data_IF_342772511433
#
_entry.id   IF_342772511433
#
_cell.length_a   1.000
_cell.length_b   1.000
_cell.length_c   1.000
_cell.angle_alpha   90.00
_cell.angle_beta   90.00
_cell.angle_gamma   90.00
#
_symmetry.space_group_name_H-M   'P 1'
#
loop_
_entity.id
_entity.type
_entity.pdbx_description
1 polymer ?
#
# COMPACT_ATOMS: atom_id res chain seq x y z
N UNK A 1 -19.35 15.53 -0.47
CA UNK A 1 -19.06 15.15 0.79
C UNK A 1 -18.46 13.78 1.07
N UNK A 2 -18.79 12.72 0.66
CA UNK A 2 -18.91 11.31 1.07
C UNK A 2 -17.43 10.50 1.05
N UNK A 3 -16.70 11.15 0.00
CA UNK A 3 -15.72 10.37 -0.89
C UNK A 3 -14.36 10.79 -0.06
N UNK A 4 -14.36 12.02 0.59
CA UNK A 4 -13.37 12.51 0.75
C UNK A 4 -13.03 11.77 2.48
N UNK A 5 -14.06 11.29 3.21
CA UNK A 5 -13.90 10.14 4.39
C UNK A 5 -13.31 8.92 4.20
N UNK A 6 -13.71 8.28 2.71
CA UNK A 6 -12.91 6.88 2.37
C UNK A 6 -11.51 6.88 2.56
N UNK A 7 -11.17 8.50 1.69
CA UNK A 7 -9.96 8.69 1.85
C UNK A 7 -8.95 9.31 2.74
N UNK A 8 -9.89 9.48 3.56
CA UNK A 8 -9.05 9.90 4.66
C UNK A 8 -8.83 8.51 6.05
N UNK A 9 -9.72 7.74 5.64
CA UNK A 9 -9.69 6.31 6.36
C UNK A 9 -8.45 5.59 5.80
N UNK A 10 -8.33 5.51 4.68
CA UNK A 10 -7.51 4.83 3.73
C UNK A 10 -5.86 5.77 4.38
N UNK A 11 -5.91 6.81 4.13
CA UNK A 11 -4.59 7.32 4.79
C UNK A 11 -4.34 7.17 5.60
N UNK A 12 -5.56 7.12 6.95
CA UNK A 12 -5.62 6.17 8.68
C UNK A 12 -4.92 5.24 8.14
N UNK A 13 -4.58 4.42 7.84
CA UNK A 13 -4.27 2.80 7.48
C UNK A 13 -2.86 2.83 7.04
N UNK A 14 -2.56 3.69 6.24
CA UNK A 14 -0.69 3.90 5.50
C UNK A 14 -0.22 3.93 6.72
N UNK A 15 0.85 2.73 6.84
CA UNK A 15 1.96 2.48 7.75
C UNK A 15 3.23 3.72 7.24
N UNK A 16 3.48 4.26 6.11
CA UNK A 16 4.76 4.67 5.77
C UNK A 16 3.95 6.25 4.99
N UNK A 17 3.11 6.38 4.28
CA UNK A 17 2.60 7.35 3.69
C UNK A 17 1.37 8.27 4.22
N UNK A 18 2.02 9.68 4.67
CA UNK A 18 1.47 10.58 5.30
C UNK A 18 1.67 11.65 4.71
N UNK A 19 1.14 12.04 3.57
CA UNK A 19 0.08 13.08 2.77
C UNK A 19 1.95 13.91 2.00
N UNK A 20 2.63 13.19 1.84
CA UNK A 20 4.09 13.86 0.89
C UNK A 20 3.69 13.77 -0.23
N UNK A 21 4.63 14.67 -1.25
CA UNK A 21 4.26 14.39 -3.07
C UNK A 21 5.49 13.01 -3.62
N UNK A 22 6.50 12.80 -2.31
CA UNK A 22 7.87 12.57 -2.71
C UNK A 22 8.06 11.36 -1.70
N UNK A 23 8.12 10.23 -2.09
CA UNK A 23 8.90 9.23 -1.58
C UNK A 23 10.18 9.74 -0.77
N UNK A 24 10.56 9.37 0.34
CA UNK A 24 10.93 9.85 1.52
C UNK A 24 12.54 8.79 1.42
N UNK A 25 11.94 7.52 1.15
CA UNK A 25 12.52 6.34 1.05
C UNK A 25 13.77 5.98 0.39
N UNK A 26 14.97 6.00 0.19
CA UNK A 26 16.30 5.88 -1.12
C UNK A 26 17.23 4.64 -0.84
N UNK A 27 16.83 3.48 -1.47
CA UNK A 27 17.03 2.07 -1.17
C UNK A 27 18.84 2.20 -1.87
N UNK A 28 18.88 3.49 -2.79
CA UNK A 28 20.36 3.38 -3.45
C UNK A 28 21.50 4.77 -2.21
N UNK A 29 20.46 5.15 -1.62
CA UNK A 29 21.67 5.88 -0.66
C UNK A 29 21.77 5.08 0.88
N UNK A 30 21.59 4.04 1.18
CA UNK A 30 21.74 3.17 2.18
C UNK A 30 22.81 2.06 1.62
N UNK A 31 23.69 1.64 2.88
CA UNK A 31 24.34 0.20 2.89
C UNK A 31 24.03 -1.11 2.26
N UNK A 32 24.03 -1.76 1.42
CA UNK A 32 23.89 -3.35 1.17
C UNK A 32 22.85 -4.16 2.11
N UNK A 33 23.63 -3.81 3.47
CA UNK A 33 22.88 -4.73 4.51
C UNK A 33 21.21 -3.71 4.92
N UNK A 34 21.28 -3.25 4.86
CA UNK A 34 19.78 -2.16 5.20
C UNK A 34 18.97 -1.95 3.76
N UNK A 35 20.05 -2.20 2.76
CA UNK A 35 18.90 -2.08 1.43
C UNK A 35 17.52 -2.83 1.38
N UNK A 36 17.71 -3.94 1.60
CA UNK A 36 16.31 -4.67 1.81
C UNK A 36 14.94 -3.96 2.46
N UNK A 37 15.16 -3.79 3.77
CA UNK A 37 14.35 -2.85 4.51
C UNK A 37 14.26 -1.84 4.07
N UNK A 38 15.05 -0.42 3.39
CA UNK A 38 15.11 0.07 2.98
C UNK A 38 13.93 0.25 1.22
N UNK A 39 14.18 -0.66 0.60
CA UNK A 39 13.80 -1.08 -0.72
C UNK A 39 11.94 -1.35 -0.43
N UNK A 40 11.86 -1.82 0.73
CA UNK A 40 10.22 -2.49 1.33
C UNK A 40 10.12 -1.11 1.92
N UNK A 41 10.77 -0.64 2.08
CA UNK A 41 9.58 1.22 2.66
C UNK A 41 9.04 1.78 1.56
N UNK A 42 10.19 1.79 0.45
CA UNK A 42 9.95 2.61 -1.11
C UNK A 42 8.75 2.09 -1.30
N UNK A 43 9.21 0.30 -1.68
CA UNK A 43 7.58 0.12 -2.52
C UNK A 43 6.35 0.15 -1.62
N UNK A 44 6.25 -0.14 -0.44
CA UNK A 44 5.00 0.40 0.24
C UNK A 44 4.55 1.57 0.07
N UNK A 45 5.45 2.60 0.76
CA UNK A 45 5.42 3.84 0.85
C UNK A 45 4.39 4.56 -0.88
N UNK A 46 4.71 3.93 -2.64
CA UNK A 46 4.35 3.89 -3.36
C UNK A 46 3.08 3.32 -3.71
N UNK A 47 2.91 2.07 -2.97
CA UNK A 47 1.74 1.59 -3.02
C UNK A 47 0.79 2.12 -2.28
N UNK A 48 1.14 2.71 -0.89
CA UNK A 48 -0.08 3.51 0.09
C UNK A 48 -0.55 4.90 -0.46
N UNK A 49 0.58 5.72 -1.66
CA UNK A 49 0.71 6.76 -1.94
C UNK A 49 -0.13 6.68 -3.73
N UNK A 50 -0.25 5.43 -4.28
CA UNK A 50 -0.70 4.91 -4.98
C UNK A 50 -2.58 5.10 -4.83
N UNK A 51 -2.84 4.27 -3.48
CA UNK A 51 -4.13 3.44 -3.19
C UNK A 51 -4.98 4.95 -2.84
N UNK A 52 -4.31 6.14 -2.03
CA UNK A 52 -4.59 6.93 -1.53
C UNK A 52 -4.47 7.80 -2.99
N UNK A 53 -4.31 8.21 -3.74
CA UNK A 53 -4.35 8.73 -4.78
C UNK A 53 -4.96 8.90 -6.20
N UNK A 54 -5.39 7.22 -5.95
CA UNK A 54 -6.36 6.79 -7.11
C UNK A 54 -7.32 5.36 -5.92
N UNK A 55 -7.54 5.80 -4.91
CA UNK A 55 -8.73 4.90 -4.59
C UNK A 55 -9.41 4.37 -5.49
N UNK A 56 -10.37 5.21 -6.31
CA UNK A 56 -11.30 4.50 -7.24
C UNK A 56 -11.00 3.78 -8.30
N UNK A 57 -9.96 3.47 -8.96
CA UNK A 57 -9.22 3.05 -9.93
C UNK A 57 -9.00 1.42 -8.82
N UNK A 58 -8.23 1.37 -7.98
CA UNK A 58 -8.33 0.25 -6.89
C UNK A 58 -9.66 -0.79 -6.57
N UNK A 59 -10.28 0.58 -5.86
CA UNK A 59 -11.62 0.16 -5.93
C UNK A 59 -12.41 -0.94 -6.98
N UNK A 60 -12.40 0.01 -8.22
CA UNK A 60 -12.66 -1.04 -9.82
C UNK A 60 -12.00 -2.13 -9.74
N UNK A 61 -10.73 -2.17 -9.22
CA UNK A 61 -9.83 -3.42 -9.56
C UNK A 61 -10.26 -4.72 -8.39
N UNK A 62 -10.37 -4.11 -7.65
CA UNK A 62 -11.36 -4.96 -6.42
C UNK A 62 -12.13 -5.91 -6.61
N UNK A 63 -13.79 -4.94 -7.16
CA UNK A 63 -14.43 -5.33 -7.68
C UNK A 63 -14.67 -6.39 -8.71
N UNK A 64 -13.56 -5.90 -9.30
CA UNK A 64 -12.90 -7.29 -10.61
C UNK A 64 -12.80 -8.23 -10.14
N UNK A 65 -12.09 -8.44 -9.19
CA UNK A 65 -11.29 -9.69 -8.36
C UNK A 65 -12.27 -10.42 -7.49
N UNK A 66 -13.18 -9.71 -6.76
CA UNK A 66 -14.21 -10.02 -5.66
C UNK A 66 -15.84 -9.53 -5.91
N UNK A 67 -16.49 -10.41 -6.84
CA UNK A 67 -17.76 -9.76 -6.92
C UNK A 67 -18.50 -9.94 -5.34
N UNK A 68 -18.38 -9.15 -4.49
CA UNK A 68 -18.98 -8.81 -3.06
C UNK A 68 -19.46 -7.47 -2.88
N UNK A 69 -20.49 -6.98 -2.89
CA UNK A 69 -20.60 -6.07 -1.67
C UNK A 69 -20.11 -5.45 -0.70
N UNK A 70 -19.55 -4.73 -0.72
CA UNK A 70 -18.61 -4.15 0.64
C UNK A 70 -19.52 -3.13 1.42
N UNK A 71 -20.31 -3.44 2.91
CA UNK A 71 -21.01 -3.04 3.09
C UNK A 71 -20.86 -1.44 3.77
N UNK A 72 -19.82 -1.33 4.43
CA UNK A 72 -19.42 0.30 4.57
C UNK A 72 -18.18 0.58 4.33
N UNK A 73 -17.87 1.74 4.65
CA UNK A 73 -16.89 2.66 3.84
C UNK A 73 -15.69 2.49 4.64
N UNK A 74 -15.75 2.01 5.69
CA UNK A 74 -14.60 1.64 6.42
C UNK A 74 -14.02 -0.05 5.97
N UNK A 75 -15.03 -0.78 5.59
CA UNK A 75 -14.48 -2.15 4.47
C UNK A 75 -14.44 -1.64 3.46
N UNK A 76 -14.39 -1.04 2.72
CA UNK A 76 -14.02 -0.92 1.45
C UNK A 76 -12.64 0.09 1.37
N UNK A 77 -12.19 0.99 2.60
CA UNK A 77 -11.31 1.46 2.58
C UNK A 77 -10.19 0.20 2.84
N UNK A 78 -10.39 -0.79 3.53
CA UNK A 78 -9.60 -1.61 4.01
C UNK A 78 -9.09 -2.49 3.62
N UNK A 79 -10.29 -2.75 2.76
CA UNK A 79 -9.95 -3.92 1.58
C UNK A 79 -9.35 -3.33 0.44
N UNK A 80 -9.47 -2.30 -0.54
CA UNK A 80 -8.76 -1.87 -1.06
C UNK A 80 -7.17 -1.55 -0.38
N UNK A 81 -7.35 -0.88 0.23
CA UNK A 81 -5.66 -0.82 1.28
C UNK A 81 -4.72 -2.17 1.39
N UNK A 82 -5.96 -3.36 1.21
CA UNK A 82 -4.91 -4.69 1.81
C UNK A 82 -4.72 -5.07 0.17
N UNK A 83 -5.93 -4.91 -0.82
CA UNK A 83 -5.51 -5.58 -2.41
C UNK A 83 -4.20 -4.85 -2.97
N UNK A 84 -4.11 -3.16 -2.43
CA UNK A 84 -2.90 -2.37 -2.99
C UNK A 84 -1.64 -3.13 -2.57
N UNK A 85 -1.51 -3.29 -1.47
CA UNK A 85 -0.64 -4.14 -0.35
C UNK A 85 0.02 -5.19 -1.00
N UNK A 86 -0.89 -5.90 -0.98
CA UNK A 86 -0.84 -7.49 -1.55
C UNK A 86 -0.34 -7.35 -3.06
N UNK A 87 -0.63 -6.92 -3.79
CA UNK A 87 -0.76 -6.34 -5.24
C UNK A 87 0.84 -5.85 -5.42
N UNK A 88 1.11 -5.00 -4.60
CA UNK A 88 2.87 -4.60 -4.72
C UNK A 88 3.60 -5.87 -4.08
N UNK A 89 3.65 -6.56 -3.04
CA UNK A 89 4.21 -7.54 -2.01
C UNK A 89 4.25 -8.81 -3.31
N UNK A 90 3.43 -9.10 -3.94
CA UNK A 90 3.51 -10.07 -4.93
C UNK A 90 4.20 -9.58 -6.57
N UNK A 91 4.49 -8.31 -6.34
CA UNK A 91 5.31 -7.87 -7.60
C UNK A 91 6.79 -7.84 -7.66
N UNK A 92 7.21 -7.14 -6.16
CA UNK A 92 8.37 -7.42 -5.27
C UNK A 92 9.20 -8.81 -4.94
N UNK A 93 8.75 -9.86 -4.90
CA UNK A 93 8.97 -11.03 -4.54
C UNK A 93 10.00 -11.94 -5.13
N UNK A 94 11.29 -11.68 -4.48
CA UNK A 94 12.28 -12.49 -4.60
C UNK A 94 12.63 -13.99 -3.60
N UNK A 95 13.66 -14.60 -4.42
CA UNK A 95 13.64 -16.00 -3.87
C UNK A 95 14.29 -16.14 -3.04
N UNK A 96 15.01 -14.61 -2.69
CA UNK A 96 16.46 -14.63 -1.56
C UNK A 96 16.01 -13.75 -0.46
N UNK A 97 15.01 -13.28 -0.53
CA UNK A 97 13.94 -12.08 0.62
C UNK A 97 12.70 -12.18 0.86
N UNK A 98 12.60 -12.24 2.04
CA UNK A 98 11.25 -12.38 2.16
C UNK A 98 10.62 -11.23 2.61
N UNK A 99 10.22 -10.26 1.49
CA UNK A 99 9.00 -9.01 2.31
C UNK A 99 8.30 -9.02 2.87
N UNK A 100 7.14 -10.38 2.46
CA UNK A 100 6.05 -10.59 3.04
C UNK A 100 6.30 -10.52 4.61
N UNK A 101 7.01 -11.29 4.77
CA UNK A 101 7.13 -11.19 6.29
C UNK A 101 7.60 -9.95 6.80
N UNK A 102 8.84 -9.65 6.15
CA UNK A 102 9.42 -8.15 6.65
C UNK A 102 8.31 -7.08 6.78
N UNK A 103 7.34 -6.69 5.95
CA UNK A 103 6.07 -6.13 5.95
C UNK A 103 5.43 -6.18 7.11
N UNK A 104 5.29 -7.30 7.34
CA UNK A 104 4.38 -7.75 8.90
C UNK A 104 5.01 -7.17 10.03
N UNK A 105 6.15 -6.94 9.77
CA UNK A 105 7.33 -6.98 11.07
C UNK A 105 7.13 -5.03 11.21
N UNK A 106 7.05 -4.31 10.01
CA UNK A 106 7.27 -2.79 9.90
C UNK A 106 6.09 -2.39 10.47
#
# INVERSE_FOLDING_TARGET
MAQSNIIEMVKSLCKLYKGGDKNPYDPDSVKPSEWANEYLKFQIWDAEYSVVRGFEWWYDTWKRTRPKELANKAEKAEEVYKLAIFDKLQKIKRDDIDFQAMYFAL
#
